data_IF_415449897539
#
_entry.id   IF_415449897539
#
_cell.length_a   1.000
_cell.length_b   1.000
_cell.length_c   1.000
_cell.angle_alpha   90.00
_cell.angle_beta   90.00
_cell.angle_gamma   90.00
#
_symmetry.space_group_name_H-M   'P 1'
#
loop_
_entity.id
_entity.type
_entity.pdbx_description
1 polymer ?
#
# COMPACT_ATOMS: atom_id res chain seq x y z
N UNK A 1 2.61 -3.59 -22.59
CA UNK A 1 3.77 -3.87 -21.45
C UNK A 1 2.81 -3.18 -19.95
N UNK A 2 2.16 -2.56 -19.96
CA UNK A 2 2.06 -2.17 -18.67
C UNK A 2 1.17 -2.76 -17.89
N UNK A 3 -0.11 -3.78 -18.17
CA UNK A 3 -0.77 -4.30 -17.79
C UNK A 3 -0.17 -5.29 -16.53
N UNK A 4 0.61 -6.05 -17.32
CA UNK A 4 1.19 -7.06 -16.74
C UNK A 4 2.43 -6.91 -15.17
N UNK A 5 3.13 -5.26 -15.37
CA UNK A 5 3.93 -5.04 -14.21
C UNK A 5 2.89 -4.54 -13.53
N UNK A 6 1.81 -3.97 -13.92
CA UNK A 6 0.52 -3.10 -12.42
C UNK A 6 -0.18 -4.39 -12.17
N UNK A 7 -0.01 -5.61 -12.67
CA UNK A 7 -0.62 -6.78 -11.80
C UNK A 7 0.25 -7.09 -10.97
N UNK A 8 1.56 -6.96 -10.87
CA UNK A 8 2.85 -7.23 -10.38
C UNK A 8 2.70 -6.52 -9.16
N UNK A 9 2.59 -4.96 -9.44
CA UNK A 9 2.00 -4.22 -8.29
C UNK A 9 1.35 -4.47 -7.02
N UNK A 10 0.22 -4.55 -7.72
CA UNK A 10 -1.12 -4.80 -7.06
C UNK A 10 -0.93 -6.17 -6.17
N UNK A 11 -0.22 -7.29 -6.67
CA UNK A 11 -0.04 -8.41 -6.16
C UNK A 11 0.87 -8.22 -4.70
N UNK A 12 2.11 -7.31 -5.28
CA UNK A 12 3.00 -7.16 -4.53
C UNK A 12 2.56 -6.43 -2.93
N UNK A 13 1.31 -5.23 -3.54
CA UNK A 13 0.98 -4.08 -2.62
C UNK A 13 0.11 -5.34 -1.43
N UNK A 14 -0.34 -6.40 -2.07
CA UNK A 14 -1.70 -6.58 -1.40
C UNK A 14 -1.02 -7.51 -0.24
N UNK A 15 0.30 -8.20 -0.98
CA UNK A 15 1.29 -9.03 0.22
C UNK A 15 1.92 -8.28 1.23
N UNK A 16 2.46 -6.74 0.68
CA UNK A 16 2.56 -5.95 1.94
C UNK A 16 1.71 -5.57 2.79
N UNK A 17 0.73 -5.28 2.42
CA UNK A 17 -0.68 -5.24 3.20
C UNK A 17 -1.10 -5.97 4.20
N UNK A 18 -1.32 -7.40 3.83
CA UNK A 18 -1.17 -9.01 5.04
C UNK A 18 -0.08 -8.70 5.83
N UNK A 19 1.25 -8.68 5.47
CA UNK A 19 2.25 -8.62 6.06
C UNK A 19 2.63 -7.38 6.91
N UNK A 20 1.91 -6.15 6.64
CA UNK A 20 1.79 -5.29 7.90
C UNK A 20 0.65 -5.70 9.29
N UNK A 21 0.05 -5.81 8.80
CA UNK A 21 -0.99 -5.99 9.63
C UNK A 21 -0.36 -7.10 10.61
N UNK A 22 0.14 -8.02 9.94
CA UNK A 22 0.79 -9.67 10.98
C UNK A 22 1.91 -8.15 12.00
N UNK A 23 2.49 -7.51 11.31
CA UNK A 23 3.54 -7.02 11.87
C UNK A 23 2.90 -6.19 13.57
N UNK A 24 1.88 -4.99 13.10
CA UNK A 24 0.97 -4.55 13.88
C UNK A 24 0.37 -5.51 15.20
N UNK A 25 0.25 -6.75 14.94
CA UNK A 25 0.20 -7.81 15.56
C UNK A 25 0.91 -7.99 16.69
N UNK A 26 2.01 -8.44 16.10
CA UNK A 26 2.87 -8.88 17.06
C UNK A 26 3.56 -8.07 17.68
N UNK A 27 3.51 -6.39 17.53
CA UNK A 27 3.49 -5.12 18.62
C UNK A 27 2.89 -5.11 19.25
N UNK A 28 1.28 -5.44 19.29
CA UNK A 28 0.38 -5.12 20.46
C UNK A 28 0.93 -6.68 21.43
N UNK A 29 0.77 -8.05 20.89
CA UNK A 29 1.32 -9.16 21.34
C UNK A 29 2.52 -8.63 21.95
N UNK A 30 3.63 -8.28 21.93
CA UNK A 30 4.85 -7.63 22.50
C UNK A 30 4.88 -7.24 23.91
N UNK A 31 3.59 -6.41 23.77
CA UNK A 31 3.50 -4.95 24.26
C UNK A 31 4.93 -4.10 24.60
N UNK A 32 5.56 -3.90 23.96
CA UNK A 32 6.43 -2.76 23.55
C UNK A 32 6.02 -1.43 23.04
N UNK A 33 7.00 -0.87 24.16
CA UNK A 33 6.40 1.09 24.34
C UNK A 33 7.95 1.18 23.26
N UNK A 34 7.64 2.35 22.66
CA UNK A 34 9.08 2.84 21.61
C UNK A 34 10.12 3.39 22.91
N UNK A 35 11.33 3.27 22.96
CA UNK A 35 12.01 3.51 23.28
C UNK A 35 11.84 5.28 24.03
N UNK A 36 11.68 6.12 22.59
CA UNK A 36 11.84 7.12 22.68
C UNK A 36 10.76 8.31 22.61
N UNK A 37 9.25 7.93 22.53
CA UNK A 37 8.35 8.35 22.33
C UNK A 37 7.12 7.86 23.34
N UNK A 38 7.51 6.60 24.38
CA UNK A 38 7.29 5.70 25.48
C UNK A 38 5.18 5.81 24.84
N UNK A 39 4.96 5.60 23.99
CA UNK A 39 3.78 5.09 22.87
C UNK A 39 3.85 3.59 22.66
N UNK A 40 2.71 2.81 22.74
CA UNK A 40 2.71 1.43 22.46
C UNK A 40 3.46 1.47 20.48
N UNK A 41 4.60 0.46 20.18
CA UNK A 41 4.59 0.28 19.27
C UNK A 41 3.92 -0.23 18.15
N UNK A 42 2.64 -0.48 18.32
CA UNK A 42 1.36 -1.22 17.81
C UNK A 42 0.99 0.51 17.06
N UNK A 43 1.14 1.22 17.30
CA UNK A 43 1.02 2.65 16.84
C UNK A 43 1.58 3.03 15.49
N UNK A 44 2.78 3.29 15.73
CA UNK A 44 3.80 3.29 14.55
C UNK A 44 3.37 2.21 13.35
N UNK A 45 3.27 1.14 13.82
CA UNK A 45 3.70 -0.19 12.51
C UNK A 45 2.16 -0.01 12.41
N UNK A 46 0.58 0.80 12.43
CA UNK A 46 -0.34 1.20 12.12
C UNK A 46 -0.70 1.46 10.77
N UNK A 47 0.61 2.48 10.68
CA UNK A 47 0.69 3.86 9.73
C UNK A 47 0.93 2.03 8.37
N UNK A 48 1.59 1.89 8.79
CA UNK A 48 2.36 0.43 7.27
C UNK A 48 0.74 0.06 6.91
N UNK A 49 0.04 -0.57 7.21
CA UNK A 49 -1.04 -1.11 7.13
C UNK A 49 -2.10 -0.08 6.49
N UNK A 50 -2.00 1.33 7.20
CA UNK A 50 -2.55 2.37 6.49
C UNK A 50 -2.64 2.67 5.51
N UNK A 51 -1.26 2.58 4.98
CA UNK A 51 -0.67 3.06 3.80
C UNK A 51 -0.70 2.15 2.62
N UNK A 52 -0.54 0.64 3.11
CA UNK A 52 -0.79 -0.27 2.20
C UNK A 52 -1.74 -0.58 1.46
N UNK A 53 -2.73 -0.69 2.73
CA UNK A 53 -4.05 -0.74 2.20
C UNK A 53 -4.52 0.66 1.15
N UNK A 54 -4.41 1.48 1.64
CA UNK A 54 -5.20 2.98 0.37
C UNK A 54 -4.32 2.52 -0.98
N UNK A 55 -2.65 1.92 -0.89
CA UNK A 55 -1.78 1.66 -1.92
C UNK A 55 -2.73 0.59 -3.05
N UNK A 56 -3.08 -0.67 -2.54
CA UNK A 56 -3.63 -1.65 -2.91
C UNK A 56 -4.92 -1.54 -3.26
N UNK A 57 -5.67 -0.61 -2.62
CA UNK A 57 -7.09 -0.22 -3.56
C UNK A 57 -7.06 0.52 -4.22
N UNK A 58 -6.02 1.65 -4.63
CA UNK A 58 -6.01 2.45 -5.84
C UNK A 58 -5.38 1.85 -7.07
N UNK A 59 -4.07 1.15 -6.57
CA UNK A 59 -3.93 0.09 -7.70
C UNK A 59 -4.53 -0.71 -8.43
N UNK A 60 -5.28 -1.56 -7.10
CA UNK A 60 -6.35 -2.56 -7.41
C UNK A 60 -7.23 -2.22 -8.87
N UNK A 61 -7.87 -0.93 -8.56
CA UNK A 61 -9.30 0.08 -8.72
C UNK A 61 -8.77 0.50 -10.22
N UNK A 62 -7.42 1.04 -10.51
CA UNK A 62 -6.57 1.39 -11.50
C UNK A 62 -6.29 0.43 -12.58
N UNK A 63 -5.90 -0.56 -11.85
CA UNK A 63 -6.07 -2.13 -12.50
C UNK A 63 -7.28 -2.26 -13.54
N UNK A 64 -8.19 -2.84 -12.67
CA UNK A 64 -9.52 -2.80 -12.85
C UNK A 64 -10.04 -2.09 -14.46
N UNK A 65 -10.19 -0.40 -14.09
CA UNK A 65 -10.69 0.43 -14.77
C UNK A 65 -9.73 0.23 -16.30
N UNK A 66 -8.33 -0.09 -16.15
CA UNK A 66 -7.55 -0.37 -17.08
C UNK A 66 -7.94 -1.74 -18.04
N UNK A 67 -8.57 -2.73 -17.20
CA UNK A 67 -9.07 -4.15 -17.98
C UNK A 67 -10.25 -4.05 -18.73
N UNK A 68 -11.31 -3.28 -18.05
CA UNK A 68 -12.73 -2.30 -18.32
C UNK A 68 -12.68 -1.63 -19.34
N UNK A 69 -11.32 -0.68 -20.24
CA UNK A 69 -10.64 -0.12 -21.24
C UNK A 69 -11.50 1.22 -20.85
N UNK A 70 -12.12 1.57 -19.63
CA UNK A 70 -12.47 3.19 -19.45
C UNK A 70 -10.99 3.89 -19.15
N UNK A 71 -10.05 3.42 -18.79
CA UNK A 71 -8.91 4.19 -18.77
C UNK A 71 -8.05 3.83 -20.15
N UNK A 72 -7.88 4.85 -21.09
CA UNK A 72 -6.70 4.69 -22.30
C UNK A 72 -5.77 5.52 -21.39
N UNK A 73 -4.62 4.53 -21.42
CA UNK A 73 -2.85 5.39 -20.61
C UNK A 73 -2.82 6.62 -20.95
N UNK A 74 -3.13 7.55 -20.14
CA UNK A 74 -3.14 8.96 -19.89
C UNK A 74 -1.95 9.39 -19.25
N UNK A 75 -0.77 8.40 -18.62
CA UNK A 75 0.19 8.71 -18.47
C UNK A 75 0.99 10.31 -18.80
N UNK A 76 0.48 11.43 -18.81
CA UNK A 76 0.08 12.90 -18.85
C UNK A 76 0.26 13.31 -18.01
N UNK A 77 0.24 13.07 -16.74
CA UNK A 77 0.13 13.92 -15.62
C UNK A 77 1.37 13.82 -14.51
N UNK A 78 2.38 13.79 -15.64
CA UNK A 78 3.86 13.99 -14.63
C UNK A 78 4.96 14.23 -15.47
N UNK A 79 4.67 15.43 -16.54
CA UNK A 79 5.63 16.13 -17.74
C UNK A 79 5.05 17.27 -17.78
N UNK A 80 4.79 18.31 -16.53
CA UNK A 80 4.19 19.39 -16.75
C UNK A 80 4.80 20.00 -15.18
N UNK A 81 5.90 20.46 -14.88
CA UNK A 81 5.92 21.37 -13.86
C UNK A 81 7.81 21.11 -13.83
N UNK A 82 8.54 22.39 -15.20
CA UNK A 82 8.93 22.86 -14.75
C UNK A 82 10.78 21.83 -15.13
#
# INVERSE_FOLDING_TARGET
MMIISKLIVVLAAASLFYHSIGLVKKQIISGQVSPGLQIPMSIPYFSLVLSFGIITLVQGITLIMMIIGKIGINDKKEKGER
#
